data_IF_212486520847
#
_entry.id   IF_212486520847
#
_cell.length_a   1.000
_cell.length_b   1.000
_cell.length_c   1.000
_cell.angle_alpha   90.00
_cell.angle_beta   90.00
_cell.angle_gamma   90.00
#
_symmetry.space_group_name_H-M   'P 1'
#
loop_
_entity.id
_entity.type
_entity.pdbx_description
1 polymer ?
#
# COMPACT_ATOMS: atom_id res chain seq x y z
N UNK A 1 14.40 -7.01 3.12
CA UNK A 1 13.69 -6.48 1.72
C UNK A 1 12.49 -6.33 1.76
N UNK A 2 12.40 -5.21 0.89
CA UNK A 2 12.05 -3.30 1.09
C UNK A 2 10.28 -3.90 0.97
N UNK A 3 9.23 -3.69 1.96
CA UNK A 3 8.15 -4.13 1.59
C UNK A 3 7.14 -2.89 1.28
N UNK A 4 7.71 -2.18 0.13
CA UNK A 4 7.17 -1.11 0.06
C UNK A 4 6.77 -0.93 -1.60
N UNK A 5 5.29 0.31 -2.11
CA UNK A 5 5.47 0.69 -3.48
C UNK A 5 6.88 1.10 -3.88
N UNK A 6 7.57 0.40 -4.96
CA UNK A 6 8.75 1.78 -5.73
C UNK A 6 7.90 1.73 -6.75
N UNK A 7 8.05 2.70 -7.41
CA UNK A 7 8.35 3.17 -8.88
C UNK A 7 9.47 2.21 -9.78
N UNK A 8 9.16 1.32 -10.28
CA UNK A 8 10.10 0.36 -11.27
C UNK A 8 10.35 1.54 -12.51
N UNK A 9 9.25 1.74 -13.47
CA UNK A 9 9.53 2.79 -14.44
C UNK A 9 8.23 3.79 -14.85
N UNK A 10 9.03 4.54 -15.45
CA UNK A 10 7.66 5.76 -15.91
C UNK A 10 8.12 5.98 -17.23
N UNK A 11 6.77 6.15 -17.71
CA UNK A 11 6.38 6.77 -19.37
C UNK A 11 5.76 8.03 -19.29
N UNK A 12 5.63 8.68 -20.53
CA UNK A 12 5.07 9.64 -21.05
C UNK A 12 5.42 9.70 -22.39
N UNK A 13 3.77 9.78 -23.13
CA UNK A 13 3.83 10.01 -24.28
C UNK A 13 4.21 11.29 -24.80
N UNK A 14 4.97 11.32 -25.72
CA UNK A 14 4.87 12.89 -26.67
C UNK A 14 4.25 12.57 -27.80
N UNK A 15 3.30 13.75 -28.65
CA UNK A 15 3.05 13.34 -29.65
C UNK A 15 1.86 12.91 -30.41
N UNK A 16 1.06 12.35 -29.25
CA UNK A 16 -0.41 12.26 -29.41
C UNK A 16 -1.53 13.07 -29.41
N UNK A 17 -1.43 14.88 -29.75
CA UNK A 17 -2.15 15.62 -30.15
C UNK A 17 -2.85 15.57 -30.74
N UNK A 18 -4.41 15.99 -30.94
CA UNK A 18 -5.32 15.77 -32.30
C UNK A 18 -5.06 16.44 -33.16
N UNK A 19 -3.97 17.29 -33.52
CA UNK A 19 -3.48 18.11 -34.39
C UNK A 19 -2.89 17.31 -35.25
N UNK A 20 -1.94 15.90 -34.70
CA UNK A 20 -0.46 15.21 -35.28
C UNK A 20 -1.77 14.27 -36.59
N UNK A 21 -1.38 14.10 -37.39
CA UNK A 21 -1.81 13.87 -38.86
C UNK A 21 -1.33 11.87 -37.98
N UNK A 22 -0.40 11.32 -37.32
CA UNK A 22 -0.01 10.30 -37.43
C UNK A 22 -0.21 9.72 -35.40
N UNK A 23 -1.46 10.36 -34.83
CA UNK A 23 -1.30 10.26 -33.35
C UNK A 23 -1.87 8.94 -33.17
N UNK A 24 -2.10 8.07 -34.01
CA UNK A 24 -3.22 6.27 -34.02
C UNK A 24 -1.69 5.92 -33.87
N UNK A 25 -0.49 5.84 -34.66
CA UNK A 25 0.87 4.65 -34.25
C UNK A 25 1.40 4.98 -33.15
N UNK A 26 1.42 6.65 -33.15
CA UNK A 26 2.34 6.57 -32.23
C UNK A 26 1.86 6.68 -30.71
N UNK A 27 0.56 6.00 -30.43
CA UNK A 27 -0.37 5.64 -29.59
C UNK A 27 -0.14 4.19 -29.33
N UNK A 28 -0.02 3.74 -30.44
CA UNK A 28 0.16 2.04 -30.50
C UNK A 28 1.53 1.63 -30.14
N UNK A 29 2.28 1.69 -30.53
CA UNK A 29 3.70 2.05 -30.55
C UNK A 29 4.13 2.23 -29.38
N UNK A 30 3.95 3.41 -28.22
CA UNK A 30 3.87 3.39 -26.93
C UNK A 30 3.05 2.48 -26.27
N UNK A 31 2.00 2.37 -26.48
CA UNK A 31 1.61 0.96 -25.70
C UNK A 31 2.43 -0.31 -25.59
N UNK A 32 2.86 -0.74 -26.63
CA UNK A 32 3.46 -1.51 -26.85
C UNK A 32 4.28 -1.88 -26.33
N UNK A 33 5.39 -0.61 -26.53
CA UNK A 33 6.55 -0.80 -26.14
C UNK A 33 6.42 -0.73 -24.47
N UNK A 34 5.60 -0.25 -23.71
CA UNK A 34 5.28 -0.14 -22.59
C UNK A 34 5.05 -1.87 -21.75
N UNK A 35 4.17 -2.37 -22.57
CA UNK A 35 3.73 -3.64 -22.80
C UNK A 35 4.81 -4.61 -22.57
N UNK A 36 5.82 -4.24 -23.30
CA UNK A 36 7.05 -5.23 -23.72
C UNK A 36 7.56 -4.78 -22.13
N UNK A 37 8.01 -3.61 -22.13
CA UNK A 37 8.59 -3.77 -20.30
C UNK A 37 8.13 -3.98 -19.10
N UNK A 38 7.13 -4.49 -18.80
CA UNK A 38 5.83 -4.68 -18.41
C UNK A 38 6.19 -5.98 -18.34
N UNK A 39 5.60 -6.79 -19.49
CA UNK A 39 6.63 -8.63 -19.41
C UNK A 39 7.76 -9.12 -18.95
N UNK A 40 8.79 -7.89 -19.27
CA UNK A 40 10.11 -8.14 -19.01
C UNK A 40 10.41 -8.18 -17.23
N UNK A 41 10.01 -7.32 -16.76
CA UNK A 41 9.82 -6.83 -15.25
C UNK A 41 9.36 -7.48 -14.56
N UNK A 42 8.15 -8.06 -15.13
CA UNK A 42 7.07 -8.83 -13.92
C UNK A 42 6.70 -10.25 -14.26
N UNK A 43 6.64 -11.29 -13.95
CA UNK A 43 7.06 -12.64 -14.14
C UNK A 43 5.32 -12.88 -14.05
N UNK A 44 4.96 -14.78 -14.65
CA UNK A 44 4.02 -14.79 -15.04
C UNK A 44 2.84 -15.06 -14.15
N UNK A 45 3.61 -14.81 -12.63
CA UNK A 45 2.90 -15.70 -11.78
C UNK A 45 2.51 -14.14 -10.81
N UNK A 46 3.16 -13.03 -11.13
CA UNK A 46 3.03 -11.85 -10.18
C UNK A 46 1.38 -11.52 -10.55
N UNK A 47 0.72 -11.09 -9.48
CA UNK A 47 -0.60 -10.70 -10.07
C UNK A 47 -0.27 -8.76 -10.39
N UNK A 48 -0.90 -8.60 -11.77
CA UNK A 48 -0.81 -7.04 -12.14
C UNK A 48 -2.58 -6.46 -12.37
N UNK A 49 -2.13 -4.98 -11.25
CA UNK A 49 -3.25 -4.26 -11.22
C UNK A 49 -3.28 -2.98 -12.46
N UNK A 50 -4.60 -3.11 -13.56
CA UNK A 50 -3.95 -1.77 -14.71
C UNK A 50 -5.17 -0.61 -13.76
N UNK A 51 -5.18 0.47 -13.33
CA UNK A 51 -5.26 1.36 -13.40
C UNK A 51 -5.62 2.52 -13.76
N UNK A 52 -6.58 3.68 -14.49
CA UNK A 52 -6.47 4.41 -14.81
C UNK A 52 -7.92 5.36 -15.45
N UNK A 53 -7.84 6.58 -15.72
CA UNK A 53 -9.21 7.02 -16.35
C UNK A 53 -9.72 6.07 -18.06
N UNK A 54 -10.27 5.78 -17.98
CA UNK A 54 -11.41 5.57 -19.39
C UNK A 54 -10.87 4.26 -20.33
N UNK A 55 -10.82 4.15 -21.43
CA UNK A 55 -10.64 3.04 -22.17
C UNK A 55 -9.26 2.37 -22.53
N UNK A 56 -8.47 3.49 -21.75
CA UNK A 56 -6.83 3.04 -22.45
C UNK A 56 -6.48 1.95 -20.97
N UNK A 57 -6.69 2.00 -20.15
CA UNK A 57 -6.66 0.75 -19.57
C UNK A 57 -7.15 -0.74 -19.83
N UNK A 58 -8.51 -0.60 -21.01
CA UNK A 58 -8.85 -1.90 -21.38
C UNK A 58 -7.82 -2.11 -23.17
N UNK A 59 -7.92 -1.08 -23.33
CA UNK A 59 -6.85 -1.26 -24.37
C UNK A 59 -5.93 -2.14 -24.12
N UNK A 60 -4.40 -1.52 -23.30
CA UNK A 60 -3.68 -2.21 -23.00
C UNK A 60 -3.26 -3.02 -22.20
N UNK A 61 -4.72 -3.62 -21.30
CA UNK A 61 -4.50 -4.61 -21.32
C UNK A 61 -4.83 -6.06 -22.21
N UNK A 62 -5.67 -5.36 -23.71
CA UNK A 62 -5.82 -6.28 -24.35
C UNK A 62 -4.55 -6.70 -25.09
N UNK A 63 -3.70 -5.47 -25.21
CA UNK A 63 -2.09 -5.32 -25.70
C UNK A 63 -0.86 -6.17 -25.05
N UNK A 64 -1.29 -6.48 -23.83
CA UNK A 64 -0.54 -7.28 -22.69
C UNK A 64 -0.90 -9.13 -23.00
N UNK A 65 -2.01 -8.80 -23.17
CA UNK A 65 -2.97 -10.55 -23.40
C UNK A 65 -2.39 -11.15 -25.53
N UNK A 66 -2.36 -9.79 -25.88
CA UNK A 66 -1.81 -9.88 -27.45
C UNK A 66 -0.28 -10.30 -27.19
N UNK A 67 0.74 -9.79 -26.18
CA UNK A 67 1.81 -10.48 -25.72
C UNK A 67 2.42 -11.75 -25.13
N UNK A 68 1.28 -12.34 -25.11
CA UNK A 68 1.08 -13.54 -24.53
C UNK A 68 1.40 -13.56 -22.86
N UNK A 69 1.33 -12.38 -22.15
CA UNK A 69 1.00 -12.62 -20.71
C UNK A 69 0.09 -13.09 -19.62
N UNK A 70 0.60 -14.15 -19.11
CA UNK A 70 0.01 -14.94 -18.51
C UNK A 70 -0.61 -14.48 -16.62
N UNK A 71 -0.67 -13.40 -16.55
CA UNK A 71 -0.43 -13.00 -15.04
C UNK A 71 -1.88 -12.66 -14.86
N UNK A 72 -2.29 -13.29 -13.60
CA UNK A 72 -3.67 -12.41 -13.49
C UNK A 72 -3.84 -10.78 -12.86
N UNK A 73 -5.10 -10.70 -14.28
CA UNK A 73 -4.60 -9.06 -14.81
C UNK A 73 -6.35 -8.42 -13.37
N UNK A 74 -5.99 -7.58 -12.92
CA UNK A 74 -7.61 -6.75 -12.40
C UNK A 74 -7.59 -5.61 -13.03
N UNK A 75 -8.49 -5.03 -13.62
CA UNK A 75 -8.57 -3.61 -14.21
C UNK A 75 -9.56 -3.09 -13.72
N UNK A 76 -8.95 -2.03 -12.71
CA UNK A 76 -9.84 -0.85 -11.99
C UNK A 76 -9.84 0.59 -12.54
N UNK A 77 -10.95 0.91 -12.80
CA UNK A 77 -11.29 2.56 -13.25
C UNK A 77 -11.34 3.43 -12.18
N UNK A 78 -10.05 4.07 -12.37
CA UNK A 78 -9.33 5.15 -11.05
C UNK A 78 -9.81 7.05 -12.20
N UNK A 79 -10.03 7.71 -11.30
CA UNK A 79 -10.22 9.48 -11.85
C UNK A 79 -8.96 9.82 -12.61
N UNK A 80 -7.75 9.32 -11.72
CA UNK A 80 -6.32 10.37 -12.53
C UNK A 80 -5.85 8.76 -12.50
N UNK A 81 -4.38 8.93 -13.42
CA UNK A 81 -3.84 7.69 -14.03
C UNK A 81 -2.29 8.33 -12.87
N UNK A 82 -1.22 7.55 -13.28
CA UNK A 82 0.07 7.59 -12.35
C UNK A 82 -0.60 6.87 -10.39
N UNK A 83 0.69 7.71 -9.79
CA UNK A 83 1.05 7.03 -8.08
C UNK A 83 -0.85 7.11 -7.95
N UNK A 84 -1.24 8.54 -8.27
CA UNK A 84 -2.48 8.54 -6.96
C UNK A 84 -3.72 7.41 -7.67
N UNK A 85 -3.50 7.21 -8.56
CA UNK A 85 -4.19 5.91 -8.94
C UNK A 85 -3.34 4.89 -8.55
N UNK A 86 -2.70 4.15 -8.25
CA UNK A 86 -2.41 3.11 -7.31
C UNK A 86 -2.25 3.30 -6.49
N UNK A 87 -2.43 4.19 -5.30
CA UNK A 87 -2.95 4.92 -4.20
C UNK A 87 -4.45 4.47 -4.23
N UNK A 88 -5.21 5.01 -4.76
CA UNK A 88 -7.21 4.66 -4.72
C UNK A 88 -7.40 3.60 -4.83
N UNK A 89 -6.92 2.43 -5.78
CA UNK A 89 -6.93 0.79 -5.82
C UNK A 89 -6.65 0.76 -4.51
N UNK A 90 -5.26 0.69 -3.99
CA UNK A 90 -4.90 -0.12 -3.10
C UNK A 90 -5.62 0.63 -1.73
N UNK A 91 -6.02 1.87 -1.46
CA UNK A 91 -7.06 2.32 -0.59
C UNK A 91 -8.60 2.00 -0.86
N UNK A 92 -9.04 2.08 -1.82
CA UNK A 92 -10.54 1.43 -2.04
C UNK A 92 -11.01 0.08 -2.26
N UNK A 93 -9.93 -0.61 -2.13
CA UNK A 93 -10.17 -1.96 -2.22
C UNK A 93 -10.57 -3.18 -3.92
N UNK A 94 -10.46 -1.90 -4.76
CA UNK A 94 -11.01 -2.31 -6.35
C UNK A 94 -10.07 -3.11 -6.80
N UNK A 95 -8.74 -3.73 -6.23
CA UNK A 95 -8.14 -5.02 -6.44
C UNK A 95 -7.82 -5.86 -5.50
N UNK A 96 -8.52 -6.03 -4.80
CA UNK A 96 -8.79 -7.22 -3.51
C UNK A 96 -8.94 -8.17 -3.95
N UNK A 97 -9.59 -8.75 -4.52
CA UNK A 97 -9.30 -10.32 -5.42
C UNK A 97 -8.35 -11.04 -6.02
N UNK A 98 -7.53 -9.71 -5.73
CA UNK A 98 -5.91 -9.94 -6.45
C UNK A 98 -4.88 -9.46 -6.20
N UNK A 99 -4.85 -8.69 -4.93
CA UNK A 99 -4.00 -7.85 -4.05
C UNK A 99 -4.63 -7.83 -2.70
N UNK A 100 -5.83 -8.53 -2.15
CA UNK A 100 -5.90 -8.57 -0.89
C UNK A 100 -5.29 -9.46 -0.19
N UNK A 101 -4.30 -10.62 -0.42
CA UNK A 101 -3.50 -11.60 0.19
C UNK A 101 -2.09 -11.01 0.28
N UNK A 102 -1.92 -9.86 -0.29
CA UNK A 102 -0.67 -8.92 0.07
C UNK A 102 -0.34 -7.88 1.26
N UNK A 103 0.29 -8.54 1.88
CA UNK A 103 1.20 -7.74 3.21
C UNK A 103 1.10 -5.80 3.31
N UNK A 104 0.72 -5.64 1.90
CA UNK A 104 1.05 -3.93 1.49
C UNK A 104 -0.51 -3.67 2.03
N UNK A 105 -1.54 -4.12 0.92
CA UNK A 105 -2.94 -3.84 1.00
C UNK A 105 -3.03 -3.78 3.07
N UNK A 106 -2.81 -5.05 3.79
CA UNK A 106 -3.39 -5.48 4.66
C UNK A 106 -2.75 -3.85 5.87
N UNK A 107 -1.22 -3.83 5.76
CA UNK A 107 -0.78 -2.36 6.21
C UNK A 107 -1.33 -0.91 5.81
N UNK A 108 -1.61 -1.00 4.77
CA UNK A 108 -2.37 0.62 4.26
C UNK A 108 -3.60 0.47 4.94
N UNK A 109 -4.87 -0.65 4.87
CA UNK A 109 -5.63 -0.81 5.46
C UNK A 109 -5.90 -0.49 7.09
N UNK A 110 -4.35 -0.95 7.83
CA UNK A 110 -4.72 -0.66 9.15
C UNK A 110 -4.56 0.83 9.43
N UNK A 111 -3.53 1.01 8.59
CA UNK A 111 -3.20 2.70 9.07
C UNK A 111 -4.30 3.66 8.81
N UNK A 112 -4.83 3.75 7.68
CA UNK A 112 -6.29 4.36 7.16
C UNK A 112 -7.30 4.29 8.46
N UNK A 113 -7.70 2.83 8.80
CA UNK A 113 -8.94 2.84 9.98
C UNK A 113 -7.91 3.24 11.35
N UNK A 114 -7.18 3.20 11.15
CA UNK A 114 -6.13 3.87 12.51
C UNK A 114 -6.96 5.33 12.64
N UNK A 115 -6.20 5.97 11.48
CA UNK A 115 -6.19 7.40 11.45
C UNK A 115 -7.63 7.93 11.28
N UNK A 116 -8.48 7.08 10.99
CA UNK A 116 -10.14 7.17 10.56
C UNK A 116 -10.78 7.40 11.99
N UNK A 117 -10.34 6.40 13.06
CA UNK A 117 -10.48 6.48 14.62
C UNK A 117 -10.14 7.72 15.11
N UNK A 118 -8.65 8.05 14.45
CA UNK A 118 -8.42 9.10 15.80
C UNK A 118 -9.23 10.56 15.14
N UNK A 119 -9.53 10.28 13.51
CA UNK A 119 -10.50 12.03 13.56
C UNK A 119 -11.75 11.92 14.11
N UNK A 120 -12.08 11.18 14.76
CA UNK A 120 -13.78 10.48 15.78
C UNK A 120 -13.28 10.52 17.21
N UNK A 121 -11.88 10.74 17.53
CA UNK A 121 -11.45 10.11 18.61
C UNK A 121 -11.53 8.64 19.56
N UNK A 122 -12.07 8.02 18.69
CA UNK A 122 -12.43 6.18 18.59
C UNK A 122 -11.30 5.41 19.49
N UNK A 123 -11.69 4.27 19.45
CA UNK A 123 -10.93 3.38 20.17
C UNK A 123 -9.54 3.33 19.42
N UNK A 124 -8.36 3.65 19.77
CA UNK A 124 -7.16 3.93 18.99
C UNK A 124 -6.08 4.67 19.68
N UNK A 125 -4.62 4.39 20.33
CA UNK A 125 -3.97 5.37 20.37
C UNK A 125 -2.66 5.06 19.54
N UNK A 126 -1.41 6.44 20.03
CA UNK A 126 -0.41 6.32 19.06
C UNK A 126 0.65 7.24 19.72
N UNK A 127 2.09 6.61 19.69
CA UNK A 127 2.87 6.73 20.58
C UNK A 127 3.77 5.59 21.28
N UNK A 128 4.99 5.89 21.53
CA UNK A 128 5.30 4.43 22.40
C UNK A 128 4.74 4.77 23.88
N UNK A 129 4.93 5.57 24.75
CA UNK A 129 4.07 5.58 26.19
C UNK A 129 2.36 5.02 26.31
N UNK A 130 2.00 6.04 25.60
CA UNK A 130 0.20 5.41 25.31
C UNK A 130 -0.02 3.83 24.83
N UNK A 131 0.90 3.31 23.87
CA UNK A 131 0.64 2.19 23.47
C UNK A 131 1.18 1.02 24.63
N UNK A 132 2.32 1.42 25.33
CA UNK A 132 2.69 0.42 25.98
C UNK A 132 1.59 0.38 27.22
N UNK A 133 0.69 1.62 27.55
CA UNK A 133 -0.16 1.44 28.70
C UNK A 133 -1.05 0.32 28.27
N UNK A 134 -1.72 1.01 26.77
CA UNK A 134 -2.73 0.04 26.39
C UNK A 134 -2.62 -1.71 26.32
N UNK A 135 -1.34 -1.63 25.80
CA UNK A 135 -0.59 -3.12 25.75
C UNK A 135 -0.77 -3.83 26.60
N UNK A 136 -0.62 -3.13 27.98
CA UNK A 136 0.11 -3.83 29.28
C UNK A 136 -1.82 -4.15 30.14
N UNK A 137 -2.77 -3.19 29.60
CA UNK A 137 -4.11 -3.70 30.00
C UNK A 137 -4.56 -5.12 29.27
N UNK A 138 -3.76 -4.85 27.88
CA UNK A 138 -4.95 -5.76 27.28
C UNK A 138 -5.36 -5.27 26.23
N UNK A 139 -5.85 -4.10 25.85
CA UNK A 139 -6.47 -3.14 24.92
C UNK A 139 -6.41 -3.66 23.81
N UNK A 140 -5.24 -3.84 23.23
CA UNK A 140 -4.35 -3.37 22.00
C UNK A 140 -4.69 -4.52 20.92
N UNK A 141 -5.84 -4.16 19.91
CA UNK A 141 -6.91 -5.06 18.91
C UNK A 141 -4.96 -5.88 17.98
N UNK A 142 -4.82 -4.28 17.75
CA UNK A 142 -3.84 -4.66 16.48
C UNK A 142 -2.73 -3.56 16.60
N UNK A 143 -1.66 -3.65 16.91
CA UNK A 143 -0.23 -2.57 16.54
C UNK A 143 0.13 -2.35 15.11
N UNK A 144 0.04 -1.72 14.90
CA UNK A 144 0.76 -1.06 13.26
C UNK A 144 1.68 -0.22 13.88
N UNK A 145 3.15 -0.80 13.09
CA UNK A 145 4.57 -0.31 13.50
C UNK A 145 5.87 -0.62 11.91
N UNK A 146 6.49 1.03 12.32
CA UNK A 146 7.43 1.44 11.26
C UNK A 146 8.59 -0.02 11.62
N UNK A 147 8.61 -0.72 10.84
CA UNK A 147 9.37 -2.21 10.75
C UNK A 147 10.71 -1.86 11.20
N UNK A 148 11.16 -0.41 11.10
CA UNK A 148 12.54 0.63 11.43
C UNK A 148 12.83 0.47 12.85
N UNK A 149 11.27 0.89 13.52
CA UNK A 149 11.72 0.89 15.33
C UNK A 149 12.07 -0.46 15.67
N UNK A 150 11.29 -1.36 15.10
CA UNK A 150 11.88 -3.31 15.66
C UNK A 150 13.59 -3.51 15.15
N UNK A 151 14.25 -2.69 14.10
CA UNK A 151 15.58 -3.28 13.73
C UNK A 151 16.57 -1.71 13.51
N UNK A 152 16.01 -0.70 14.63
CA UNK A 152 16.59 0.86 14.79
C UNK A 152 18.10 0.33 15.48
N UNK A 153 19.36 0.95 15.46
CA UNK A 153 20.64 0.96 15.98
C UNK A 153 20.45 0.99 17.46
N UNK A 154 19.32 2.03 18.11
CA UNK A 154 18.92 2.32 19.90
C UNK A 154 18.66 0.94 19.92
N UNK A 155 19.33 0.48 21.00
CA UNK A 155 19.18 -0.70 21.40
C UNK A 155 17.96 -0.82 22.93
N UNK A 156 17.93 0.62 23.36
CA UNK A 156 16.95 0.62 24.26
C UNK A 156 15.61 1.01 24.29
N UNK A 157 15.37 1.37 22.79
CA UNK A 157 14.49 1.73 22.01
C UNK A 157 14.01 0.14 21.79
N UNK A 158 14.72 -0.37 20.86
CA UNK A 158 14.51 -1.52 20.20
C UNK A 158 13.71 -2.46 21.55
N UNK A 159 14.42 -2.74 22.33
CA UNK A 159 14.21 -3.53 23.67
C UNK A 159 12.70 -3.79 23.83
N UNK A 160 12.52 -1.92 24.20
CA UNK A 160 11.34 -1.47 25.01
C UNK A 160 10.07 -2.03 23.90
N UNK A 161 10.38 -1.48 22.27
CA UNK A 161 9.12 -2.42 21.25
C UNK A 161 9.33 -3.69 21.22
N UNK A 162 10.23 -4.22 21.66
CA UNK A 162 10.09 -5.97 21.60
C UNK A 162 9.19 -6.41 22.85
N UNK A 163 9.38 -5.24 23.53
CA UNK A 163 8.08 -5.78 25.31
C UNK A 163 7.20 -6.21 24.84
N UNK A 164 6.85 -4.42 24.00
CA UNK A 164 5.27 -4.08 23.94
C UNK A 164 4.48 -5.50 23.15
N UNK A 165 5.69 -5.14 22.18
CA UNK A 165 4.67 -6.42 20.59
C UNK A 165 4.77 -7.78 21.49
N UNK A 166 5.34 -8.22 22.93
CA UNK A 166 5.24 -9.62 23.25
C UNK A 166 4.68 -9.58 24.15
N UNK A 167 3.64 -8.12 25.16
CA UNK A 167 2.36 -8.43 25.40
C UNK A 167 1.07 -8.74 24.86
N UNK A 168 1.33 -7.51 23.78
CA UNK A 168 0.47 -7.40 22.73
C UNK A 168 -0.21 -8.77 22.68
N UNK A 169 1.00 -9.96 21.75
CA UNK A 169 0.99 -10.72 21.85
C UNK A 169 0.30 -12.12 22.63
N UNK A 170 0.70 -12.39 23.52
CA UNK A 170 0.40 -12.38 24.87
C UNK A 170 -1.47 -11.99 25.16
N UNK A 171 -1.64 -11.00 24.97
CA UNK A 171 -3.31 -10.71 25.15
C UNK A 171 -3.90 -10.77 23.77
N UNK A 172 -3.26 -12.08 22.63
CA UNK A 172 -3.86 -11.98 21.30
C UNK A 172 -4.27 -10.90 20.67
N UNK A 173 -3.48 -9.92 21.11
CA UNK A 173 -3.12 -8.85 19.86
C UNK A 173 -2.23 -8.97 18.28
N UNK A 174 -2.83 -8.56 17.50
CA UNK A 174 -1.80 -8.49 16.21
C UNK A 174 -0.73 -7.70 16.03
N UNK A 175 0.18 -8.30 15.54
CA UNK A 175 1.34 -6.88 15.12
C UNK A 175 1.23 -7.00 13.54
N UNK A 176 1.56 -5.76 12.35
CA UNK A 176 1.57 -5.09 11.27
C UNK A 176 2.43 -4.41 11.47
N UNK A 177 3.84 -5.10 10.65
CA UNK A 177 4.73 -4.39 10.47
C UNK A 177 4.54 -3.41 9.36
N UNK A 178 4.74 -2.57 9.07
CA UNK A 178 4.84 -1.04 7.96
C UNK A 178 5.79 -0.83 7.30
N UNK A 179 5.95 -0.83 6.27
CA UNK A 179 6.93 -0.20 5.71
C UNK A 179 6.49 1.39 5.09
N UNK A 180 7.67 2.65 4.80
CA UNK A 180 7.50 3.52 4.83
C UNK A 180 7.80 4.10 2.97
N UNK A 181 7.46 3.25 2.08
CA UNK A 181 7.59 3.58 1.20
C UNK A 181 6.62 4.38 0.58
N UNK A 182 5.30 3.78 1.52
CA UNK A 182 4.11 4.54 0.60
C UNK A 182 3.21 5.49 1.53
N UNK A 183 2.76 6.38 1.45
CA UNK A 183 1.66 7.35 1.75
C UNK A 183 1.22 7.36 3.27
N UNK A 184 0.27 6.35 3.29
CA UNK A 184 0.17 5.70 4.95
C UNK A 184 1.58 5.33 5.87
N UNK A 185 2.21 4.33 5.12
CA UNK A 185 3.91 4.20 6.08
C UNK A 185 4.12 5.98 6.36
N UNK A 186 4.31 6.37 5.12
CA UNK A 186 4.72 8.24 5.70
C UNK A 186 3.99 8.94 6.78
N UNK A 187 2.27 8.77 6.59
CA UNK A 187 2.02 9.71 7.75
C UNK A 187 1.65 8.68 9.08
N UNK A 188 1.98 7.59 9.09
CA UNK A 188 2.42 6.49 10.43
C UNK A 188 3.47 6.71 10.87
N UNK A 189 4.89 7.46 9.74
CA UNK A 189 6.16 8.38 10.65
C UNK A 189 5.40 9.57 11.19
N UNK A 190 4.59 10.34 10.68
CA UNK A 190 4.13 11.86 11.33
C UNK A 190 3.25 11.44 12.67
N UNK A 191 3.19 10.41 13.21
CA UNK A 191 2.25 10.10 14.17
C UNK A 191 3.63 9.32 14.89
N UNK A 192 4.52 9.17 15.08
CA UNK A 192 5.73 8.76 15.96
C UNK A 192 6.17 7.47 15.22
N UNK A 193 5.80 6.68 13.96
CA UNK A 193 5.99 5.68 13.69
C UNK A 193 5.13 3.96 14.57
N UNK A 194 4.44 4.54 15.03
CA UNK A 194 3.31 3.59 16.09
C UNK A 194 2.27 4.06 16.17
N UNK A 195 0.99 3.16 15.92
CA UNK A 195 -0.65 3.36 16.08
C UNK A 195 -0.52 2.15 16.83
N UNK A 196 -2.21 2.11 17.49
CA UNK A 196 -2.27 0.89 18.01
C UNK A 196 -3.66 0.80 17.90
N UNK A 197 -4.73 0.46 17.41
CA UNK A 197 -6.30 -0.26 17.43
C UNK A 197 -6.62 -0.62 18.49
N UNK A 198 -7.46 -0.35 18.92
CA UNK A 198 -7.84 -0.58 20.46
C UNK A 198 -8.96 -1.53 20.32
N UNK A 199 -9.44 -2.39 21.14
CA UNK A 199 -10.42 -2.90 21.74
C UNK A 199 -11.82 -2.53 22.13
N UNK A 200 -11.17 -1.48 22.89
CA UNK A 200 -12.38 -0.12 23.52
C UNK A 200 -11.47 0.79 23.79
N UNK A 201 -12.15 1.90 24.22
CA UNK A 201 -11.68 3.31 24.15
C UNK A 201 -11.01 3.23 25.75
N UNK A 202 -9.77 3.66 25.55
CA UNK A 202 -9.38 3.89 26.70
C UNK A 202 -9.12 5.42 27.92
N UNK A 203 -9.81 5.76 28.70
CA UNK A 203 -9.96 6.85 29.64
C UNK A 203 -9.23 7.46 29.60
N UNK A 204 -8.92 8.52 29.03
CA UNK A 204 -7.74 9.28 29.67
C UNK A 204 -8.06 10.66 30.71
#
# INVERSE_FOLDING_TARGET
TSRGIRDVSNFSMRGGGKRVSDSASVRKAFFENVANEVRMVFRDEMPLVICGPGMAREQFETNLRELGCKNTISNAATSIGGRSAANEVLTEGAADAVLGEHVLVREIRAIEEALRRVSVNGAVTYGMVPISEAASQGAVESLIIDASLLRGEDETSREKWESICSEIKSSRGDIIQASTDHDAGQQLLGMGGAIALLRWKLDH
#
